data_IF_509710906764
#
_entry.id   IF_509710906764
#
_cell.length_a   1.000
_cell.length_b   1.000
_cell.length_c   1.000
_cell.angle_alpha   90.00
_cell.angle_beta   90.00
_cell.angle_gamma   90.00
#
_symmetry.space_group_name_H-M   'P 1'
#
loop_
_entity.id
_entity.type
_entity.pdbx_description
1 polymer ?
#
# COMPACT_ATOMS: atom_id res chain seq x y z
N UNK A 1 11.64 -40.31 12.90
CA UNK A 1 13.06 -38.88 12.81
C UNK A 1 11.73 -38.40 13.66
N UNK A 2 12.26 -37.47 14.73
CA UNK A 2 11.38 -36.31 15.05
C UNK A 2 11.90 -35.02 13.88
N UNK A 3 10.56 -34.29 13.67
CA UNK A 3 10.53 -33.51 12.61
C UNK A 3 11.52 -32.21 13.53
N UNK A 4 12.48 -31.53 12.81
CA UNK A 4 13.01 -30.49 13.72
C UNK A 4 13.07 -29.49 12.38
N UNK A 5 12.33 -27.86 13.27
CA UNK A 5 12.31 -26.31 12.22
C UNK A 5 13.54 -25.80 12.49
N UNK A 6 13.60 -24.89 11.00
CA UNK A 6 15.05 -24.09 10.94
C UNK A 6 14.10 -22.94 11.91
N UNK A 7 15.11 -22.22 12.83
CA UNK A 7 14.51 -20.87 13.62
C UNK A 7 15.58 -20.50 13.80
N UNK A 8 15.15 -18.78 14.09
CA UNK A 8 16.16 -17.94 14.89
C UNK A 8 16.16 -18.02 16.24
N UNK A 9 17.70 -17.99 16.92
CA UNK A 9 17.93 -17.95 18.35
C UNK A 9 19.42 -17.32 18.28
N UNK A 10 19.21 -15.96 19.43
CA UNK A 10 20.08 -14.98 19.24
C UNK A 10 21.21 -14.17 17.73
N UNK A 11 20.04 -14.46 16.62
CA UNK A 11 20.40 -14.05 15.31
C UNK A 11 21.12 -15.21 14.62
N UNK A 12 21.15 -16.46 15.32
CA UNK A 12 21.90 -17.77 14.26
C UNK A 12 20.34 -18.21 14.05
N UNK A 13 20.80 -19.21 13.30
CA UNK A 13 19.75 -20.39 12.35
C UNK A 13 20.05 -22.05 13.26
N UNK A 14 19.03 -22.22 14.01
CA UNK A 14 19.11 -23.88 14.89
C UNK A 14 18.29 -24.39 14.08
N UNK A 15 18.19 -26.02 14.16
CA UNK A 15 17.46 -26.79 13.79
C UNK A 15 16.77 -27.32 15.45
N UNK A 16 15.58 -27.26 15.64
CA UNK A 16 15.00 -27.15 17.10
C UNK A 16 13.80 -27.98 16.80
N UNK A 17 13.24 -28.65 17.95
CA UNK A 17 11.97 -29.36 17.88
C UNK A 17 11.20 -28.23 17.77
N UNK A 18 9.47 -28.73 17.42
CA UNK A 18 8.82 -27.71 17.41
C UNK A 18 8.12 -27.00 18.93
N UNK A 19 8.78 -27.94 19.93
CA UNK A 19 7.79 -28.18 21.10
C UNK A 19 8.63 -26.86 21.49
N UNK A 20 9.51 -26.09 21.25
CA UNK A 20 10.62 -25.26 22.04
C UNK A 20 10.49 -24.23 20.90
N UNK A 21 9.72 -23.99 20.04
CA UNK A 21 8.93 -22.72 19.21
C UNK A 21 8.43 -22.19 19.85
N UNK A 22 8.72 -20.79 20.52
CA UNK A 22 7.78 -19.66 21.00
C UNK A 22 7.51 -18.84 20.25
N UNK A 23 7.64 -18.68 18.81
CA UNK A 23 6.91 -17.38 18.07
C UNK A 23 7.23 -17.77 16.81
N UNK A 24 6.52 -17.46 15.98
CA UNK A 24 6.17 -17.47 14.20
C UNK A 24 6.05 -16.37 13.82
N UNK A 25 6.79 -16.16 12.46
CA UNK A 25 6.34 -14.93 11.43
C UNK A 25 5.17 -14.98 10.93
N UNK A 26 4.48 -13.24 10.93
CA UNK A 26 2.59 -13.61 10.85
C UNK A 26 2.76 -13.54 9.52
N UNK A 27 3.66 -12.86 8.44
CA UNK A 27 3.64 -13.12 7.06
C UNK A 27 5.12 -13.00 6.51
N UNK A 28 5.22 -13.70 5.07
CA UNK A 28 6.43 -13.75 4.58
C UNK A 28 7.29 -12.22 4.14
N UNK A 29 6.00 -11.60 4.16
CA UNK A 29 6.51 -9.93 3.41
C UNK A 29 7.09 -9.23 4.50
N UNK A 30 6.89 -9.77 5.85
CA UNK A 30 7.46 -8.32 7.15
C UNK A 30 8.80 -8.23 7.02
N UNK A 31 9.89 -8.79 5.93
CA UNK A 31 11.38 -8.55 6.13
C UNK A 31 11.74 -7.45 5.04
N UNK A 32 10.88 -7.39 4.25
CA UNK A 32 10.67 -6.66 2.58
C UNK A 32 10.06 -5.09 2.99
N UNK A 33 10.69 -4.14 2.47
CA UNK A 33 10.17 -2.84 2.48
C UNK A 33 8.95 -2.56 1.20
N UNK A 34 7.99 -1.36 1.77
CA UNK A 34 7.22 -1.36 0.86
C UNK A 34 7.06 -1.66 -0.62
N UNK A 35 8.42 -0.49 -1.12
CA UNK A 35 8.91 -0.97 -2.39
C UNK A 35 9.22 -1.96 -3.39
N UNK A 36 10.29 -2.85 -2.31
CA UNK A 36 10.26 -4.25 -2.56
C UNK A 36 9.32 -5.62 -2.64
N UNK A 37 8.20 -5.17 -1.72
CA UNK A 37 7.12 -6.43 -1.89
C UNK A 37 5.84 -5.56 -3.52
N UNK A 38 5.99 -4.35 -4.33
CA UNK A 38 5.98 -4.17 -5.46
C UNK A 38 6.61 -5.32 -6.45
N UNK A 39 7.69 -5.53 -6.16
CA UNK A 39 8.46 -6.44 -7.31
C UNK A 39 7.24 -8.02 -7.06
N UNK A 40 7.38 -8.15 -8.26
CA UNK A 40 6.15 -9.47 -8.75
C UNK A 40 7.63 -11.00 -8.86
N UNK A 41 7.86 -12.08 -8.25
CA UNK A 41 8.63 -13.19 -8.41
C UNK A 41 9.95 -12.48 -7.86
N UNK A 42 10.17 -11.87 -6.11
CA UNK A 42 11.10 -11.91 -5.73
C UNK A 42 11.85 -12.50 -5.02
N UNK A 43 11.74 -13.40 -4.72
CA UNK A 43 12.10 -15.05 -4.35
C UNK A 43 13.07 -15.62 -5.55
N UNK A 44 12.81 -14.82 -6.64
CA UNK A 44 13.63 -15.66 -7.77
C UNK A 44 14.80 -14.49 -8.65
N UNK A 45 15.07 -13.44 -7.88
CA UNK A 45 15.78 -11.75 -8.16
C UNK A 45 16.43 -12.14 -7.08
N UNK A 46 17.87 -11.52 -7.52
CA UNK A 46 19.49 -11.54 -6.42
C UNK A 46 19.13 -9.86 -6.04
N UNK A 47 19.52 -9.99 -4.80
CA UNK A 47 19.28 -9.03 -3.41
C UNK A 47 19.67 -7.54 -4.58
N UNK A 48 20.27 -7.29 -5.04
CA UNK A 48 21.11 -6.24 -5.91
C UNK A 48 20.46 -5.66 -6.86
N UNK A 49 19.92 -6.94 -7.45
CA UNK A 49 18.64 -6.79 -8.54
C UNK A 49 17.47 -6.03 -7.89
N UNK A 50 17.10 -6.38 -6.95
CA UNK A 50 15.45 -6.48 -6.24
C UNK A 50 16.06 -5.18 -5.83
N UNK A 51 17.24 -4.21 -5.17
CA UNK A 51 17.00 -3.29 -4.66
C UNK A 51 17.56 -2.31 -5.76
N UNK A 52 17.81 -2.30 -6.88
CA UNK A 52 17.85 -1.47 -7.97
C UNK A 52 16.88 -1.44 -8.63
N UNK A 53 16.02 -2.64 -8.59
CA UNK A 53 14.14 -2.44 -9.05
C UNK A 53 13.87 -1.42 -7.89
N UNK A 54 13.95 -1.77 -6.63
CA UNK A 54 12.86 -1.00 -5.71
C UNK A 54 13.42 0.68 -6.00
N UNK A 55 14.66 1.19 -6.53
CA UNK A 55 14.66 2.03 -6.49
C UNK A 55 14.83 2.60 -8.22
N UNK A 56 14.54 1.90 -9.06
CA UNK A 56 13.59 2.51 -10.70
C UNK A 56 12.44 2.78 -10.13
N UNK A 57 11.63 1.99 -9.87
CA UNK A 57 10.33 2.44 -9.78
C UNK A 57 10.28 3.54 -9.04
N UNK A 58 11.27 4.39 -8.37
CA UNK A 58 11.01 5.33 -7.81
C UNK A 58 11.16 7.11 -8.61
N UNK A 59 11.64 6.22 -9.27
CA UNK A 59 12.42 7.44 -10.63
C UNK A 59 10.97 7.73 -11.95
N UNK A 60 10.27 6.34 -11.61
CA UNK A 60 8.79 6.29 -12.37
C UNK A 60 8.11 8.00 -12.88
N UNK A 61 7.86 8.02 -13.99
CA UNK A 61 7.35 9.56 -14.10
C UNK A 61 5.70 9.05 -14.22
N UNK A 62 4.54 9.90 -13.38
CA UNK A 62 3.38 9.69 -14.15
C UNK A 62 3.00 10.05 -15.51
N UNK A 63 2.38 8.81 -16.27
CA UNK A 63 1.71 9.22 -17.52
C UNK A 63 0.40 9.55 -18.13
N UNK A 64 -0.13 9.99 -19.23
CA UNK A 64 -1.16 11.20 -19.31
C UNK A 64 -2.41 10.14 -19.02
N UNK A 65 -2.69 8.43 -19.34
CA UNK A 65 -3.25 7.86 -19.14
C UNK A 65 -2.52 6.43 -18.37
N UNK A 66 -2.60 6.12 -17.41
CA UNK A 66 -2.31 4.87 -16.50
C UNK A 66 -2.99 3.82 -16.90
N UNK A 67 -2.25 2.34 -16.86
CA UNK A 67 -2.39 1.37 -16.59
C UNK A 67 -2.38 0.29 -15.89
N UNK A 68 -3.07 -0.45 -15.20
CA UNK A 68 -2.70 -1.16 -14.09
C UNK A 68 -1.81 -2.81 -14.47
N UNK A 69 -0.76 -2.63 -13.81
CA UNK A 69 -0.01 -4.29 -14.29
C UNK A 69 -0.51 -5.34 -14.00
N UNK A 70 -0.31 -5.89 -15.58
CA UNK A 70 -1.00 -7.66 -15.60
C UNK A 70 -0.65 -8.23 -14.48
N UNK A 71 0.29 -8.32 -13.85
CA UNK A 71 1.16 -9.16 -13.23
C UNK A 71 1.14 -8.38 -11.87
N UNK A 72 0.87 -8.55 -10.53
CA UNK A 72 1.01 -7.14 -9.69
C UNK A 72 0.78 -8.62 -8.24
N UNK A 73 1.15 -7.85 -7.40
CA UNK A 73 1.50 -8.45 -6.08
C UNK A 73 0.67 -8.45 -4.95
N UNK A 74 -0.61 -7.40 -5.51
CA UNK A 74 -1.43 -7.19 -4.45
C UNK A 74 -1.14 -5.96 -3.46
N UNK A 75 0.05 -5.39 -3.40
CA UNK A 75 0.85 -4.62 -2.39
C UNK A 75 0.22 -3.20 -3.14
N UNK A 76 -0.68 -2.95 -4.19
CA UNK A 76 -0.81 -2.01 -4.88
C UNK A 76 -1.69 -1.31 -4.79
N UNK A 77 -2.96 -1.62 -3.79
CA UNK A 77 -4.20 -0.81 -3.28
C UNK A 77 -3.49 -0.51 -2.48
N UNK A 78 -3.51 -1.20 -1.16
CA UNK A 78 -2.65 -0.70 0.11
C UNK A 78 -1.88 0.50 0.11
N UNK A 79 -0.79 0.73 -0.99
CA UNK A 79 0.09 1.86 -0.93
C UNK A 79 -0.60 2.84 -1.75
N UNK A 80 -1.60 2.95 -2.38
CA UNK A 80 -2.14 3.27 -3.48
C UNK A 80 -2.95 4.71 -2.19
N UNK A 81 -4.05 3.58 -1.43
CA UNK A 81 -4.50 4.28 -0.66
C UNK A 81 -4.17 5.15 0.50
N UNK A 82 -2.69 4.34 0.97
CA UNK A 82 -2.02 4.80 2.05
C UNK A 82 -1.20 6.12 1.70
N UNK A 83 -0.97 6.10 0.42
CA UNK A 83 0.30 7.14 -0.11
C UNK A 83 -0.62 8.75 0.12
N UNK A 84 -1.69 8.87 0.43
CA UNK A 84 -2.50 10.32 0.96
C UNK A 84 -2.22 10.83 -1.09
N UNK A 85 -2.39 10.53 -2.07
CA UNK A 85 -2.76 10.68 -3.39
C UNK A 85 -3.81 10.43 -3.54
N UNK A 86 -4.85 9.58 -3.63
CA UNK A 86 -6.06 9.57 -3.21
C UNK A 86 -7.09 10.07 -2.42
N UNK A 87 -8.29 10.55 -2.81
CA UNK A 87 -9.69 10.88 -2.13
C UNK A 87 -9.90 9.73 -1.43
N UNK A 88 -10.26 9.88 -0.18
CA UNK A 88 -11.03 8.56 0.24
C UNK A 88 -12.33 9.13 0.87
N UNK A 89 -12.93 8.32 1.13
CA UNK A 89 -14.52 9.24 1.57
C UNK A 89 -14.62 9.03 3.73
N UNK A 90 -15.00 9.91 4.05
CA UNK A 90 -14.33 9.70 5.55
C UNK A 90 -15.71 9.37 6.54
N UNK A 91 -16.78 9.10 5.48
CA UNK A 91 -18.34 8.82 6.05
C UNK A 91 -18.92 7.37 4.69
N UNK A 92 -20.11 6.64 5.44
CA UNK A 92 -20.88 5.91 4.45
C UNK A 92 -21.77 6.95 3.80
N UNK A 93 -21.95 7.33 2.64
CA UNK A 93 -23.24 8.06 1.99
C UNK A 93 -23.64 7.51 0.74
N UNK A 94 -24.33 8.32 0.20
CA UNK A 94 -24.80 8.54 -1.30
C UNK A 94 -24.28 9.46 -1.63
N UNK A 95 -23.25 9.26 -3.41
CA UNK A 95 -22.65 10.32 -4.37
C UNK A 95 -24.09 11.05 -5.06
N UNK A 96 -23.92 12.16 -4.40
CA UNK A 96 -25.12 13.33 -4.99
C UNK A 96 -24.89 13.77 -6.26
N UNK A 97 -23.63 14.49 -6.46
CA UNK A 97 -22.72 15.15 -7.57
C UNK A 97 -21.17 14.74 -7.80
N UNK A 98 -21.18 14.81 -9.17
CA UNK A 98 -19.52 14.38 -9.35
C UNK A 98 -19.68 15.30 -10.88
N UNK A 99 -18.16 16.26 -10.58
CA UNK A 99 -18.09 16.89 -11.36
C UNK A 99 -16.43 16.43 -11.26
N UNK A 100 -15.97 17.40 -12.02
CA UNK A 100 -13.96 17.38 -12.49
C UNK A 100 -13.03 18.05 -11.21
N UNK A 101 -13.65 19.12 -10.81
CA UNK A 101 -12.98 19.53 -9.64
C UNK A 101 -13.74 19.42 -8.55
N UNK A 102 -14.71 18.32 -7.66
CA UNK A 102 -15.17 18.07 -6.59
C UNK A 102 -16.20 16.88 -6.76
N UNK A 103 -16.52 16.07 -5.68
CA UNK A 103 -17.50 15.04 -5.36
C UNK A 103 -18.09 15.38 -4.15
N UNK A 104 -19.56 15.35 -3.96
CA UNK A 104 -20.39 15.94 -3.44
C UNK A 104 -20.98 14.69 -3.01
N UNK A 105 -21.21 14.05 -1.74
CA UNK A 105 -21.86 13.24 -1.03
C UNK A 105 -22.71 13.09 0.18
N UNK A 106 -23.88 12.94 -0.14
CA UNK A 106 -24.44 13.13 1.08
C UNK A 106 -24.56 11.44 1.92
N UNK A 107 -24.41 12.09 3.42
CA UNK A 107 -24.04 10.58 4.35
C UNK A 107 -25.45 10.35 4.79
N UNK A 108 -24.84 9.30 5.31
CA UNK A 108 -26.23 8.28 5.83
C UNK A 108 -25.25 7.95 7.49
N UNK A 109 -26.64 7.97 7.80
CA UNK A 109 -26.45 7.84 9.91
C UNK A 109 -26.97 8.79 10.43
N UNK A 110 -26.78 9.01 11.59
CA UNK A 110 -27.00 9.49 12.48
C UNK A 110 -26.26 11.16 12.46
N UNK A 111 -27.02 12.17 11.98
CA UNK A 111 -26.42 13.49 12.27
C UNK A 111 -26.43 14.04 13.58
N UNK A 112 -24.91 14.72 13.88
CA UNK A 112 -24.75 15.42 15.32
C UNK A 112 -25.33 16.96 14.81
N UNK A 113 -26.07 16.92 16.26
CA UNK A 113 -26.62 18.61 16.02
C UNK A 113 -25.72 19.74 15.20
N UNK A 114 -25.83 20.14 13.97
CA UNK A 114 -25.37 20.94 13.28
C UNK A 114 -24.42 20.73 12.26
N UNK A 115 -24.64 19.38 11.75
CA UNK A 115 -24.24 18.56 10.60
C UNK A 115 -24.90 18.75 9.11
N UNK A 116 -24.07 19.30 8.39
CA UNK A 116 -25.62 19.45 7.28
C UNK A 116 -25.56 18.21 6.27
N UNK A 117 -25.17 17.10 6.50
CA UNK A 117 -25.24 15.78 5.93
C UNK A 117 -24.41 15.50 4.89
N UNK A 118 -23.67 16.59 4.25
CA UNK A 118 -23.29 16.21 3.14
C UNK A 118 -21.38 16.72 3.22
N UNK A 119 -20.85 16.00 2.79
CA UNK A 119 -19.27 16.07 2.70
C UNK A 119 -19.22 16.78 0.82
N UNK A 120 -18.19 17.74 0.76
CA UNK A 120 -17.75 18.14 -0.57
C UNK A 120 -16.10 17.49 -0.23
N UNK A 121 -15.84 16.54 -1.23
CA UNK A 121 -14.31 16.55 -1.26
C UNK A 121 -13.23 17.20 -2.89
N UNK A 122 -12.87 17.97 -2.24
CA UNK A 122 -12.39 18.49 -3.92
C UNK A 122 -10.55 17.68 -4.42
N UNK A 123 -11.16 17.95 -5.90
CA UNK A 123 -9.97 17.11 -6.25
C UNK A 123 -8.90 18.57 -7.07
N UNK A 124 -7.34 17.75 -7.22
CA UNK A 124 -6.10 18.26 -7.11
C UNK A 124 -6.35 18.42 -9.14
N UNK A 125 -6.94 19.58 -9.65
CA UNK A 125 -7.01 19.07 -10.81
C UNK A 125 -5.35 20.16 -11.58
N UNK A 126 -4.62 19.33 -12.37
CA UNK A 126 -3.17 20.33 -13.05
C UNK A 126 -2.56 21.25 -11.91
N UNK A 127 -1.43 20.66 -11.01
CA UNK A 127 -1.06 21.51 -10.40
C UNK A 127 0.31 21.04 -10.67
N UNK A 128 1.30 22.18 -10.85
CA UNK A 128 2.99 22.86 -11.37
C UNK A 128 3.24 21.63 -9.96
N UNK A 129 3.23 20.69 -10.36
CA UNK A 129 4.14 19.75 -9.28
C UNK A 129 5.74 20.09 -9.64
N UNK A 130 6.18 20.68 -10.40
CA UNK A 130 7.54 21.50 -10.46
C UNK A 130 8.33 21.99 -9.40
N UNK A 131 7.91 22.80 -8.34
CA UNK A 131 8.31 23.23 -7.41
C UNK A 131 7.79 22.60 -5.90
N UNK A 132 7.78 21.37 -5.60
CA UNK A 132 7.59 21.06 -4.29
C UNK A 132 8.58 20.41 -3.90
N UNK A 133 9.90 19.98 -4.63
CA UNK A 133 10.76 19.09 -4.51
C UNK A 133 12.22 19.77 -4.36
N UNK A 134 12.10 20.93 -4.12
CA UNK A 134 13.46 21.85 -3.80
C UNK A 134 13.48 22.07 -2.63
#
# INVERSE_FOLDING_TARGET
MSELLNCRHDGDFDLVPPSSVDFVDVSPQQTVSVAAALIPFLENDDANRALMGSNMMRQAVPLVTNEAPFVGTGMEETVARDSGSSVVATRDGIVDQVDSQRIVVTSKGDLEAGDLGVDIYNLKNFKDQINQHV
#
